data_IF_412722116296
#
_entry.id   IF_412722116296
#
_cell.length_a   1.000
_cell.length_b   1.000
_cell.length_c   1.000
_cell.angle_alpha   90.00
_cell.angle_beta   90.00
_cell.angle_gamma   90.00
#
_symmetry.space_group_name_H-M   'P 1'
#
loop_
_entity.id
_entity.type
_entity.pdbx_description
1 polymer ?
#
# COMPACT_ATOMS: atom_id res chain seq x y z
N UNK A 1 21.39 -27.70 27.01
CA UNK A 1 21.08 -26.57 25.71
C UNK A 1 19.39 -26.49 25.73
N UNK A 2 18.54 -25.67 25.97
CA UNK A 2 17.40 -25.29 26.19
C UNK A 2 17.25 -24.91 24.16
N UNK A 3 15.95 -25.83 23.87
CA UNK A 3 15.15 -26.27 22.64
C UNK A 3 14.47 -24.73 22.82
N UNK A 4 14.47 -23.60 22.65
CA UNK A 4 13.31 -22.10 22.53
C UNK A 4 12.13 -22.77 21.75
N UNK A 5 11.50 -23.36 21.83
CA UNK A 5 9.75 -24.13 21.01
C UNK A 5 9.52 -22.46 20.10
N UNK A 6 9.68 -22.15 19.28
CA UNK A 6 9.15 -20.78 18.56
C UNK A 6 8.19 -21.50 18.14
N UNK A 7 7.16 -20.68 18.92
CA UNK A 7 5.67 -20.83 18.51
C UNK A 7 5.11 -19.93 17.37
N UNK A 8 5.23 -21.30 16.24
CA UNK A 8 5.18 -20.50 14.98
C UNK A 8 3.61 -19.99 14.78
N UNK A 9 2.74 -20.06 15.59
CA UNK A 9 1.21 -19.55 15.50
C UNK A 9 1.09 -18.11 15.70
N UNK A 10 1.85 -17.62 16.60
CA UNK A 10 2.31 -16.88 17.49
C UNK A 10 2.64 -15.59 16.63
N UNK A 11 3.21 -15.65 15.11
CA UNK A 11 3.21 -14.94 13.75
C UNK A 11 2.44 -14.48 13.36
N UNK A 12 1.67 -15.35 13.00
CA UNK A 12 0.35 -15.54 12.09
C UNK A 12 -0.31 -14.35 12.95
N UNK A 13 -1.26 -14.33 14.08
CA UNK A 13 -1.82 -12.97 14.96
C UNK A 13 -1.66 -11.95 14.43
N UNK A 14 -0.40 -11.10 14.23
CA UNK A 14 -0.75 -9.90 13.70
C UNK A 14 -0.96 -9.59 12.46
N UNK A 15 -1.06 -11.00 11.39
CA UNK A 15 -1.27 -10.60 9.92
C UNK A 15 -2.86 -11.35 9.95
N UNK A 16 -3.15 -11.89 10.87
CA UNK A 16 -4.20 -12.28 10.91
C UNK A 16 -5.17 -11.20 11.03
N UNK A 17 -4.69 -10.54 12.14
CA UNK A 17 -5.36 -9.44 12.88
C UNK A 17 -5.35 -8.24 11.75
N UNK A 18 -4.17 -8.12 11.28
CA UNK A 18 -4.37 -6.90 9.84
C UNK A 18 -5.16 -7.29 9.07
N UNK A 19 -4.83 -8.31 8.45
CA UNK A 19 -6.15 -8.41 7.36
C UNK A 19 -7.46 -8.55 7.99
N UNK A 20 -7.69 -8.80 9.00
CA UNK A 20 -9.63 -8.88 9.28
C UNK A 20 -9.55 -6.92 9.65
N UNK A 21 -8.78 -6.06 9.97
CA UNK A 21 -9.22 -4.95 10.18
C UNK A 21 -9.29 -4.37 9.02
N UNK A 22 -8.45 -4.49 8.28
CA UNK A 22 -8.41 -4.15 6.95
C UNK A 22 -9.67 -4.16 5.97
N UNK A 23 -10.19 -5.04 6.05
CA UNK A 23 -11.84 -5.94 5.74
C UNK A 23 -12.95 -5.11 6.07
N UNK A 24 -12.28 -4.86 7.69
CA UNK A 24 -13.54 -4.48 8.40
C UNK A 24 -13.72 -3.09 8.12
N UNK A 25 -12.52 -2.61 7.92
CA UNK A 25 -12.50 -0.81 7.70
C UNK A 25 -13.01 -0.94 6.17
N UNK A 26 -12.65 -1.49 5.11
CA UNK A 26 -13.61 -1.37 3.90
C UNK A 26 -14.80 -1.47 3.44
N UNK A 27 -15.02 -2.74 4.98
CA UNK A 27 -17.11 -2.97 4.88
C UNK A 27 -17.28 -2.07 5.54
N UNK A 28 -17.14 -1.18 6.31
CA UNK A 28 -17.48 0.09 6.91
C UNK A 28 -17.03 1.31 6.19
N UNK A 29 -16.15 1.57 5.18
CA UNK A 29 -16.36 2.50 4.09
C UNK A 29 -17.85 2.04 2.54
N UNK A 30 -17.74 1.06 2.83
CA UNK A 30 -18.98 0.61 1.32
C UNK A 30 -19.67 0.52 2.18
N UNK A 31 -20.38 0.41 3.23
CA UNK A 31 -21.95 0.32 4.05
C UNK A 31 -22.44 2.27 4.23
N UNK A 32 -21.26 2.87 4.38
CA UNK A 32 -21.35 4.38 4.71
C UNK A 32 -21.34 5.15 3.46
N UNK A 33 -21.20 4.52 2.60
CA UNK A 33 -20.81 4.98 0.84
C UNK A 33 -19.76 6.42 1.11
N UNK A 34 -18.26 6.03 1.71
CA UNK A 34 -17.89 6.98 2.09
C UNK A 34 -16.85 6.85 0.24
N UNK A 35 -16.53 7.81 -0.42
CA UNK A 35 -16.06 8.05 -1.33
C UNK A 35 -14.71 8.81 -1.00
N UNK A 36 -13.39 7.72 -0.69
CA UNK A 36 -12.35 8.56 -0.76
C UNK A 36 -12.02 9.70 -1.51
N UNK A 37 -11.78 10.91 -1.56
CA UNK A 37 -10.91 11.46 -2.39
C UNK A 37 -9.76 11.13 -2.89
N UNK A 38 -8.93 12.29 -4.09
CA UNK A 38 -7.81 11.84 -4.45
C UNK A 38 -6.80 11.76 -3.87
N UNK A 39 -5.75 10.53 -3.33
CA UNK A 39 -4.82 10.67 -3.21
C UNK A 39 -3.57 11.65 -3.85
N UNK A 40 -2.92 12.36 -2.61
CA UNK A 40 -2.17 13.14 -3.03
C UNK A 40 -0.61 12.69 -3.59
N UNK A 41 -0.42 11.71 -3.08
CA UNK A 41 0.41 10.32 -3.78
C UNK A 41 0.27 10.03 -5.31
N UNK A 42 -0.92 10.16 -5.55
CA UNK A 42 -1.74 10.01 -7.26
C UNK A 42 -2.14 11.08 -7.98
N UNK A 43 -1.65 11.87 -8.43
CA UNK A 43 -2.04 13.38 -8.77
C UNK A 43 -2.90 12.77 -10.23
N UNK A 44 -2.58 12.13 -10.72
CA UNK A 44 -3.21 11.86 -12.09
C UNK A 44 -4.76 11.42 -11.81
N UNK A 45 -5.45 11.74 -12.80
CA UNK A 45 -6.69 11.03 -12.01
C UNK A 45 -7.08 9.58 -13.29
N UNK A 46 -7.07 8.75 -12.76
CA UNK A 46 -7.02 7.21 -13.19
C UNK A 46 -8.80 7.19 -13.70
N UNK A 47 -8.43 6.24 -15.01
CA UNK A 47 -10.52 5.21 -15.61
C UNK A 47 -10.83 5.41 -14.11
N UNK A 48 -12.45 5.36 -14.35
CA UNK A 48 -13.30 4.95 -13.49
C UNK A 48 -13.39 3.44 -13.62
N UNK A 49 -13.41 2.28 -12.21
CA UNK A 49 -13.63 1.13 -12.12
C UNK A 49 -14.59 0.63 -13.40
N UNK A 50 -15.66 1.33 -13.96
CA UNK A 50 -16.66 1.54 -14.78
C UNK A 50 -15.94 0.93 -16.53
N UNK A 51 -14.63 2.05 -16.48
CA UNK A 51 -14.17 2.35 -17.41
C UNK A 51 -13.83 0.45 -18.52
N UNK A 52 -14.27 0.64 -19.87
CA UNK A 52 -13.89 -1.03 -20.62
C UNK A 52 -11.89 -1.26 -20.16
N UNK A 53 -11.31 -2.43 -19.97
CA UNK A 53 -10.17 -2.81 -20.09
C UNK A 53 -9.40 -2.14 -21.13
N UNK A 54 -10.20 -2.42 -22.12
CA UNK A 54 -8.96 -1.99 -23.30
C UNK A 54 -8.65 -0.66 -23.15
N UNK A 55 -9.81 0.18 -22.94
CA UNK A 55 -9.39 1.93 -22.55
C UNK A 55 -8.68 2.19 -21.49
N UNK A 56 -8.82 1.52 -20.74
CA UNK A 56 -8.09 1.49 -18.97
C UNK A 56 -6.19 1.41 -19.58
N UNK A 57 -5.90 0.63 -20.48
CA UNK A 57 -4.92 0.06 -20.48
C UNK A 57 -4.29 1.37 -21.36
N UNK A 58 -4.70 1.96 -22.06
CA UNK A 58 -4.38 3.60 -23.37
C UNK A 58 -4.10 4.11 -22.07
N UNK A 59 -4.95 4.54 -21.17
CA UNK A 59 -4.67 5.63 -20.35
C UNK A 59 -2.96 5.65 -19.42
N UNK A 60 -2.49 6.51 -19.74
CA UNK A 60 -1.47 6.63 -18.92
C UNK A 60 -0.99 6.86 -17.32
N UNK A 61 -2.41 7.64 -16.97
CA UNK A 61 -2.37 8.14 -15.70
C UNK A 61 -1.76 7.44 -14.36
N UNK A 62 -2.44 5.73 -14.84
CA UNK A 62 -1.99 4.87 -14.09
C UNK A 62 -0.76 4.56 -13.86
N UNK A 63 -0.31 4.14 -14.80
CA UNK A 63 1.56 4.16 -15.34
C UNK A 63 2.43 5.16 -14.39
N UNK A 64 1.90 6.49 -14.75
CA UNK A 64 2.29 8.08 -14.32
C UNK A 64 2.50 7.69 -12.90
N UNK A 65 1.04 7.55 -12.07
CA UNK A 65 1.02 7.30 -10.91
C UNK A 65 2.12 5.91 -10.01
N UNK A 66 1.82 5.04 -10.77
CA UNK A 66 2.85 4.19 -9.84
C UNK A 66 4.37 4.41 -10.29
N UNK A 67 4.73 5.14 -11.29
CA UNK A 67 5.81 5.52 -11.15
C UNK A 67 6.59 6.92 -10.16
N UNK A 68 5.90 7.91 -10.04
CA UNK A 68 5.64 8.65 -8.84
C UNK A 68 5.87 7.98 -7.79
N UNK A 69 4.84 7.22 -7.31
CA UNK A 69 5.11 6.55 -6.17
C UNK A 69 5.99 5.74 -5.61
N UNK A 70 6.75 4.73 -5.96
CA UNK A 70 7.74 4.12 -6.51
C UNK A 70 9.14 5.10 -6.61
N UNK A 71 8.97 5.90 -6.82
CA UNK A 71 10.28 6.98 -7.12
C UNK A 71 9.93 7.63 -5.70
N UNK A 72 9.06 8.14 -5.08
CA UNK A 72 9.07 8.54 -3.46
C UNK A 72 9.37 7.48 -2.33
N UNK A 73 9.03 6.42 -2.90
CA UNK A 73 9.63 5.10 -2.16
C UNK A 73 11.28 4.56 -1.97
N UNK A 74 11.42 5.18 -3.30
CA UNK A 74 12.99 4.78 -3.55
C UNK A 74 13.93 5.72 -2.87
N UNK A 75 13.58 7.15 -2.98
CA UNK A 75 14.31 8.09 -2.92
C UNK A 75 13.84 8.12 -1.26
N UNK A 76 13.16 8.01 -0.27
CA UNK A 76 13.13 7.68 1.27
C UNK A 76 13.88 6.49 1.38
N UNK A 77 13.59 5.37 0.87
CA UNK A 77 14.86 4.57 1.24
C UNK A 77 16.36 4.47 1.15
N UNK A 78 16.68 5.33 0.40
CA UNK A 78 17.96 6.26 0.01
C UNK A 78 18.47 7.00 0.85
N UNK A 79 17.21 8.12 1.61
CA UNK A 79 17.15 8.59 2.84
C UNK A 79 18.01 8.29 3.69
N UNK A 80 16.95 7.39 4.22
CA UNK A 80 17.03 6.57 5.32
C UNK A 80 18.34 5.75 5.46
N UNK A 81 18.58 5.35 4.65
CA UNK A 81 20.25 4.15 4.52
C UNK A 81 21.33 5.21 4.67
N UNK A 82 21.08 6.26 3.78
CA UNK A 82 22.51 7.51 4.09
C UNK A 82 22.40 7.61 5.59
N UNK A 83 21.51 7.90 5.66
CA UNK A 83 21.38 8.47 7.46
C UNK A 83 21.83 7.73 8.64
N UNK A 84 21.44 6.44 8.01
CA UNK A 84 22.00 5.37 9.04
C UNK A 84 23.62 5.14 8.76
N UNK A 85 24.28 5.23 7.40
CA UNK A 85 25.68 5.03 7.20
C UNK A 85 25.92 6.36 7.81
N UNK A 86 26.00 7.29 7.59
CA UNK A 86 26.23 8.89 8.52
C UNK A 86 26.69 8.18 10.11
N UNK A 87 25.59 8.08 10.99
CA UNK A 87 25.47 7.45 12.22
C UNK A 87 26.30 6.45 12.58
N UNK A 88 27.31 5.43 11.90
CA UNK A 88 28.00 4.57 11.92
C UNK A 88 29.44 5.05 11.88
#
# INVERSE_FOLDING_TARGET
METIKINRFSNYIPILSTIFLTWLFASMIIYVDIRPGQPPITPFQEPEPSTPPGQALLNPAPYLNTILFISVLTISSIVILYLVRKKT
#
